data_IF_423903337384
#
_entry.id   IF_423903337384
#
_cell.length_a   1.000
_cell.length_b   1.000
_cell.length_c   1.000
_cell.angle_alpha   90.00
_cell.angle_beta   90.00
_cell.angle_gamma   90.00
#
_symmetry.space_group_name_H-M   'P 1'
#
loop_
_entity.id
_entity.type
_entity.pdbx_description
1 polymer ?
#
# COMPACT_ATOMS: atom_id res chain seq x y z
N UNK A 1 -10.07 -10.31 -23.72
CA UNK A 1 -9.65 -11.33 -23.32
C UNK A 1 -8.29 -11.75 -23.26
N UNK A 2 -7.62 -11.85 -24.86
CA UNK A 2 -6.59 -12.31 -25.45
C UNK A 2 -5.31 -11.61 -24.88
N UNK A 3 -5.63 -10.47 -24.63
CA UNK A 3 -4.07 -9.13 -23.97
C UNK A 3 -4.43 -9.77 -22.50
N UNK A 4 -5.28 -10.06 -21.62
CA UNK A 4 -4.90 -9.87 -20.25
C UNK A 4 -4.09 -11.34 -20.11
N UNK A 5 -3.96 -12.09 -20.83
CA UNK A 5 -3.47 -13.79 -21.23
C UNK A 5 -1.78 -13.39 -21.25
N UNK A 6 -1.62 -12.14 -22.19
CA UNK A 6 -0.19 -12.33 -22.70
C UNK A 6 0.54 -11.13 -22.10
N UNK A 7 -0.50 -10.09 -21.54
CA UNK A 7 0.03 -9.47 -20.25
C UNK A 7 -0.93 -9.20 -18.96
N UNK A 8 -0.56 -10.13 -17.67
CA UNK A 8 -1.07 -9.93 -16.43
C UNK A 8 -1.46 -8.71 -15.72
N UNK A 9 -2.51 -8.03 -15.26
CA UNK A 9 -2.85 -6.81 -14.87
C UNK A 9 -2.91 -5.64 -16.18
N UNK A 10 -3.11 -5.93 -17.36
CA UNK A 10 -3.42 -4.80 -18.05
C UNK A 10 -4.91 -4.34 -17.53
N UNK A 11 -5.72 -4.89 -17.25
CA UNK A 11 -6.92 -4.08 -17.48
C UNK A 11 -6.85 -3.48 -15.84
N UNK A 12 -6.28 -3.95 -15.04
CA UNK A 12 -5.99 -3.27 -13.80
C UNK A 12 -4.48 -1.90 -13.47
N UNK A 13 -4.10 -1.86 -14.68
CA UNK A 13 -3.12 -0.52 -14.58
C UNK A 13 -4.01 0.21 -15.28
N UNK A 14 -4.82 0.88 -15.07
CA UNK A 14 -5.66 2.04 -15.58
C UNK A 14 -5.55 2.92 -16.20
N UNK A 15 -3.81 3.37 -15.52
CA UNK A 15 -3.13 4.77 -15.13
C UNK A 15 -2.24 5.10 -16.55
N UNK A 16 -1.49 4.39 -17.15
CA UNK A 16 -1.82 4.25 -18.37
C UNK A 16 -2.70 4.07 -19.60
N UNK A 17 -3.12 5.75 -19.83
CA UNK A 17 -4.51 5.15 -21.05
C UNK A 17 -4.29 5.15 -22.52
N UNK A 18 -2.35 5.29 -22.74
CA UNK A 18 -2.01 5.57 -24.18
C UNK A 18 -1.74 4.08 -24.15
N UNK A 19 -1.16 3.04 -23.04
CA UNK A 19 -1.21 1.69 -22.98
C UNK A 19 -2.58 0.95 -23.29
N UNK A 20 -3.54 1.50 -22.70
CA UNK A 20 -4.50 0.63 -22.56
C UNK A 20 -5.28 0.93 -24.65
N UNK A 21 -5.10 2.13 -24.52
CA UNK A 21 -5.51 2.45 -26.13
C UNK A 21 -4.74 1.57 -27.26
N UNK A 22 -3.63 1.33 -27.23
CA UNK A 22 -2.84 0.36 -27.95
C UNK A 22 -3.03 -0.75 -28.01
N UNK A 23 -3.33 -1.07 -26.73
CA UNK A 23 -3.60 -2.90 -26.93
C UNK A 23 -4.83 -3.23 -26.90
N UNK A 24 -6.22 -2.31 -26.42
CA UNK A 24 -7.70 -2.98 -26.73
C UNK A 24 -8.46 -1.83 -28.00
N UNK A 25 -7.46 -0.81 -29.10
CA UNK A 25 -7.66 -0.13 -29.71
C UNK A 25 -8.86 1.20 -29.03
N UNK A 26 -9.25 2.04 -29.89
CA UNK A 26 -9.90 3.52 -29.60
C UNK A 26 -11.26 2.46 -28.84
N UNK A 27 -11.76 1.74 -30.41
CA UNK A 27 -13.59 1.75 -29.57
C UNK A 27 -13.63 0.64 -28.65
N UNK A 28 -12.70 -0.12 -28.43
CA UNK A 28 -12.76 -0.55 -26.84
C UNK A 28 -12.44 -0.11 -25.36
N UNK A 29 -11.34 0.50 -25.83
CA UNK A 29 -11.02 1.50 -24.62
C UNK A 29 -12.34 2.51 -24.29
N UNK A 30 -12.86 3.33 -25.27
CA UNK A 30 -14.06 4.02 -24.73
C UNK A 30 -15.16 3.49 -24.30
N UNK A 31 -15.55 1.65 -24.67
CA UNK A 31 -16.42 1.25 -23.76
C UNK A 31 -16.26 0.69 -22.68
N UNK A 32 -14.81 0.56 -22.23
CA UNK A 32 -14.32 -0.45 -20.83
C UNK A 32 -14.58 1.23 -20.24
N UNK A 33 -13.87 2.61 -20.53
CA UNK A 33 -14.07 3.77 -19.99
C UNK A 33 -15.17 3.98 -19.39
N UNK A 34 -16.51 3.77 -20.20
CA UNK A 34 -17.38 4.36 -19.89
C UNK A 34 -18.38 3.31 -18.81
N UNK A 35 -17.75 2.10 -18.75
CA UNK A 35 -18.50 0.98 -18.05
C UNK A 35 -18.11 1.68 -16.48
N UNK A 36 -16.86 1.77 -16.65
CA UNK A 36 -15.98 2.14 -15.10
C UNK A 36 -16.23 3.38 -14.52
N UNK A 37 -16.76 4.42 -15.90
CA UNK A 37 -17.16 5.61 -15.60
C UNK A 37 -18.70 5.39 -14.67
N UNK A 38 -19.59 4.89 -15.38
CA UNK A 38 -20.84 4.95 -15.02
C UNK A 38 -21.04 3.78 -13.52
N UNK A 39 -20.17 2.72 -13.43
CA UNK A 39 -19.81 2.34 -12.24
C UNK A 39 -19.17 2.87 -10.85
N UNK A 40 -18.77 3.72 -11.24
CA UNK A 40 -17.80 5.03 -10.24
C UNK A 40 -18.47 6.09 -9.32
N UNK A 41 -19.60 6.50 -10.79
CA UNK A 41 -20.32 7.72 -10.24
C UNK A 41 -21.98 7.36 -9.51
N UNK A 42 -21.78 5.82 -10.14
CA UNK A 42 -23.16 4.63 -9.26
C UNK A 42 -22.88 4.95 -7.57
N UNK A 43 -21.77 4.01 -7.72
CA UNK A 43 -21.01 3.74 -6.40
C UNK A 43 -20.99 4.95 -5.33
N UNK A 44 -21.11 6.20 -5.65
CA UNK A 44 -20.91 7.62 -4.91
C UNK A 44 -22.06 8.02 -5.19
N UNK A 45 -23.33 8.07 -5.86
CA UNK A 45 -24.70 8.19 -5.66
C UNK A 45 -25.39 7.43 -4.93
N UNK A 46 -25.05 6.37 -4.39
CA UNK A 46 -25.16 5.43 -3.58
C UNK A 46 -24.89 5.17 -2.38
N UNK A 47 -23.88 5.78 -1.72
CA UNK A 47 -23.42 6.13 -0.64
C UNK A 47 -24.24 6.72 0.46
N UNK A 48 -24.32 5.60 1.59
CA UNK A 48 -25.08 5.74 2.34
C UNK A 48 -24.19 5.70 3.61
N UNK A 49 -24.52 6.41 5.38
CA UNK A 49 -24.37 6.57 6.42
C UNK A 49 -24.30 4.76 6.92
N UNK A 50 -25.52 4.34 6.45
CA UNK A 50 -25.32 3.13 6.99
C UNK A 50 -24.55 2.04 6.71
N UNK A 51 -23.38 2.08 5.93
CA UNK A 51 -22.10 1.33 5.31
C UNK A 51 -21.25 1.77 6.06
N UNK A 52 -20.77 2.93 7.39
CA UNK A 52 -20.22 2.99 8.58
C UNK A 52 -20.27 1.82 9.32
N UNK A 53 -21.95 1.62 9.78
CA UNK A 53 -22.03 0.70 10.80
C UNK A 53 -21.36 -0.73 10.53
N UNK A 54 -21.76 -1.46 9.31
CA UNK A 54 -20.61 -2.45 9.08
C UNK A 54 -19.40 -1.90 9.20
N UNK A 55 -18.49 -1.36 8.68
CA UNK A 55 -17.12 -0.71 9.10
C UNK A 55 -17.18 -0.91 10.83
N UNK A 56 -17.89 -0.29 11.30
CA UNK A 56 -17.37 -0.37 12.62
C UNK A 56 -17.68 -1.52 13.58
N UNK A 57 -18.47 -2.78 13.05
CA UNK A 57 -18.74 -4.23 13.35
C UNK A 57 -17.75 -4.73 12.84
N UNK A 58 -17.05 -4.45 11.97
CA UNK A 58 -15.98 -5.56 11.56
C UNK A 58 -14.64 -4.82 12.65
N UNK A 59 -14.43 -3.97 12.63
CA UNK A 59 -13.28 -2.87 13.69
C UNK A 59 -13.44 -3.81 15.35
N UNK A 60 -14.68 -3.64 15.69
CA UNK A 60 -14.93 -4.59 16.68
C UNK A 60 -14.47 -5.30 16.86
N UNK A 61 -15.02 -6.68 15.92
CA UNK A 61 -14.97 -8.08 16.07
C UNK A 61 -13.30 -8.50 15.87
N UNK A 62 -12.62 -7.17 15.40
CA UNK A 62 -10.89 -7.92 14.88
C UNK A 62 -10.05 -6.63 15.68
N UNK A 63 -10.67 -6.53 16.63
CA UNK A 63 -9.79 -5.62 17.74
C UNK A 63 -8.56 -6.69 18.44
N UNK A 64 -7.47 -5.56 18.26
CA UNK A 64 -6.63 -6.33 19.65
C UNK A 64 -6.06 -5.91 20.95
N UNK A 65 -6.06 -6.37 22.04
CA UNK A 65 -6.22 -5.49 23.06
C UNK A 65 -4.40 -5.04 23.38
N UNK A 66 -4.42 -3.79 23.80
CA UNK A 66 -2.60 -3.24 23.86
C UNK A 66 -2.11 -4.21 24.65
N UNK A 67 -0.79 -4.51 24.41
CA UNK A 67 -0.12 -5.78 24.75
C UNK A 67 0.58 -4.47 26.49
N UNK A 68 0.40 -4.97 28.08
CA UNK A 68 0.67 -4.07 28.83
C UNK A 68 2.23 -3.54 29.12
N UNK A 69 2.81 -4.56 28.28
CA UNK A 69 4.63 -4.61 28.97
C UNK A 69 4.63 -3.16 27.93
N UNK A 70 4.05 -2.47 27.00
CA UNK A 70 4.42 -1.68 25.88
C UNK A 70 3.31 -0.35 26.56
N UNK A 71 2.27 -0.68 26.82
CA UNK A 71 0.89 0.33 26.58
C UNK A 71 1.44 1.70 27.29
N UNK A 72 1.72 2.60 26.33
CA UNK A 72 2.11 4.54 26.98
C UNK A 72 3.32 4.51 27.59
N UNK A 73 4.40 3.16 27.04
CA UNK A 73 5.62 3.60 27.17
C UNK A 73 6.25 4.61 26.47
N UNK A 74 5.94 5.24 25.60
CA UNK A 74 6.51 6.65 25.28
C UNK A 74 5.50 7.90 25.40
N UNK A 75 4.48 8.21 25.85
CA UNK A 75 3.60 9.29 25.67
C UNK A 75 4.75 10.49 26.39
N UNK A 76 4.37 11.46 25.41
CA UNK A 76 4.77 12.32 25.83
C UNK A 76 6.02 12.79 24.95
N UNK A 77 6.61 11.67 24.15
CA UNK A 77 7.82 11.74 23.26
C UNK A 77 7.27 12.08 21.95
N UNK A 78 8.30 12.75 21.55
CA UNK A 78 8.07 13.30 19.70
C UNK A 78 8.23 11.65 19.24
N UNK A 79 7.82 11.90 17.77
CA UNK A 79 7.38 10.68 16.81
C UNK A 79 8.52 11.53 16.06
N UNK A 80 9.12 10.97 15.51
CA UNK A 80 9.65 10.71 14.23
C UNK A 80 9.92 9.70 13.25
N UNK A 81 9.26 10.00 11.82
CA UNK A 81 9.37 8.77 10.83
C UNK A 81 10.06 8.89 9.98
N UNK A 82 10.77 7.77 9.04
CA UNK A 82 11.94 8.09 8.23
C UNK A 82 11.32 6.83 6.90
N UNK A 83 11.17 7.32 5.97
CA UNK A 83 10.53 6.48 4.89
C UNK A 83 12.17 6.09 4.13
N UNK A 84 12.30 5.22 4.06
CA UNK A 84 13.61 4.48 3.36
C UNK A 84 12.94 4.35 1.66
N UNK A 85 13.81 4.87 0.65
CA UNK A 85 13.06 4.77 -0.03
C UNK A 85 13.54 3.46 -1.30
N UNK A 86 12.98 2.72 -1.80
CA UNK A 86 12.84 1.02 -2.06
C UNK A 86 13.44 0.49 -1.63
N UNK A 87 14.08 0.62 -0.16
CA UNK A 87 14.88 -0.48 0.83
C UNK A 87 13.92 -1.55 0.86
N UNK A 88 14.54 -2.80 0.67
CA UNK A 88 13.80 -4.41 1.02
C UNK A 88 15.12 -4.79 2.14
N UNK A 89 14.26 -5.64 2.74
CA UNK A 89 14.74 -6.22 3.55
C UNK A 89 16.18 -7.37 3.57
N UNK A 90 16.28 -7.63 2.49
CA UNK A 90 17.16 -8.80 1.96
C UNK A 90 18.48 -7.73 2.18
N UNK A 91 18.64 -6.68 2.27
CA UNK A 91 20.15 -5.65 2.02
C UNK A 91 20.37 -5.65 3.46
N UNK A 92 19.75 -6.24 4.69
CA UNK A 92 20.04 -6.35 5.81
C UNK A 92 21.58 -7.54 6.19
N UNK A 93 22.31 -7.30 6.30
CA UNK A 93 23.39 -8.26 7.09
C UNK A 93 24.24 -8.47 5.17
N UNK A 94 23.87 -8.19 4.06
CA UNK A 94 24.06 -8.21 3.02
C UNK A 94 25.30 -7.58 2.91
N UNK A 95 26.21 -8.21 2.29
CA UNK A 95 27.62 -7.92 1.69
C UNK A 95 27.95 -7.81 -0.11
N UNK A 96 28.58 -7.22 -0.19
CA UNK A 96 29.31 -7.08 -1.54
C UNK A 96 31.17 -6.63 -1.42
N UNK A 97 31.75 -7.75 -1.90
CA UNK A 97 33.19 -7.82 -2.20
C UNK A 97 33.42 -8.26 -0.19
N UNK A 98 32.95 -8.47 0.28
CA UNK A 98 33.21 -8.69 1.78
C UNK A 98 32.75 -7.43 2.44
N UNK A 99 32.18 -6.11 1.95
CA UNK A 99 31.90 -5.10 2.80
C UNK A 99 30.58 -5.05 2.73
N UNK A 100 29.62 -4.76 3.88
CA UNK A 100 28.63 -4.77 4.29
C UNK A 100 27.74 -3.56 3.72
N UNK A 101 26.55 -3.67 3.03
CA UNK A 101 25.75 -2.81 2.07
C UNK A 101 25.34 -1.12 3.12
N UNK A 102 24.87 -1.86 4.45
CA UNK A 102 23.87 -0.97 4.96
C UNK A 102 24.58 -1.14 6.74
N UNK A 103 25.48 -0.76 6.75
CA UNK A 103 26.40 -1.11 7.99
C UNK A 103 25.65 -0.62 9.37
N UNK A 104 24.82 0.98 9.17
CA UNK A 104 24.39 1.23 10.27
C UNK A 104 22.83 0.75 10.12
N UNK A 105 22.33 0.15 9.60
CA UNK A 105 20.95 0.04 9.49
C UNK A 105 21.18 -1.86 10.11
N UNK A 106 22.46 -2.55 10.10
CA UNK A 106 22.56 -3.78 10.62
C UNK A 106 22.98 -3.80 11.86
N UNK A 107 23.76 -2.33 12.20
CA UNK A 107 24.04 -2.11 14.00
C UNK A 107 22.51 -1.96 14.56
N UNK A 108 21.59 -1.08 13.99
CA UNK A 108 20.35 -0.53 14.57
C UNK A 108 19.11 -2.26 14.60
N UNK A 109 19.27 -3.42 13.76
CA UNK A 109 18.47 -4.63 13.32
C UNK A 109 19.26 -5.41 14.81
N UNK A 110 20.59 -5.30 15.26
CA UNK A 110 21.48 -6.08 15.96
C UNK A 110 21.77 -5.94 17.38
N UNK A 111 21.10 -4.26 17.45
CA UNK A 111 20.98 -3.35 19.00
C UNK A 111 19.88 -4.38 19.43
N UNK A 112 20.29 -4.52 20.96
CA UNK A 112 19.37 -5.15 22.23
C UNK A 112 18.35 -3.72 22.08
N UNK A 113 17.85 -2.38 21.84
CA UNK A 113 17.20 -1.33 22.46
C UNK A 113 16.63 -0.83 21.14
N UNK A 114 16.44 -1.39 19.96
CA UNK A 114 15.77 -1.19 18.58
C UNK A 114 14.71 -2.77 18.81
N UNK A 115 13.62 -2.43 18.28
CA UNK A 115 12.81 -3.22 17.67
C UNK A 115 12.93 -3.45 16.01
N UNK A 116 13.28 -4.36 15.73
CA UNK A 116 13.53 -4.69 14.12
C UNK A 116 12.04 -5.78 13.85
N UNK A 117 11.68 -5.74 12.57
CA UNK A 117 10.86 -6.69 11.94
C UNK A 117 11.28 -7.62 10.88
N UNK A 118 11.81 -8.19 11.26
CA UNK A 118 12.46 -9.29 9.58
C UNK A 118 11.30 -9.58 8.51
N UNK A 119 10.14 -9.94 8.91
CA UNK A 119 9.12 -10.41 8.64
C UNK A 119 7.76 -9.16 8.29
N UNK A 120 8.27 -7.99 7.90
CA UNK A 120 7.48 -7.09 7.79
C UNK A 120 7.18 -6.77 6.42
N UNK A 121 6.33 -6.30 6.00
CA UNK A 121 5.66 -6.45 4.31
C UNK A 121 5.17 -5.02 3.81
N UNK A 122 5.47 -4.39 2.95
CA UNK A 122 5.01 -3.55 1.74
C UNK A 122 3.47 -4.26 1.39
N UNK A 123 2.55 -3.15 1.70
CA UNK A 123 1.41 -3.39 1.02
C UNK A 123 0.98 -2.60 -0.07
N UNK A 124 1.74 -1.72 -0.62
CA UNK A 124 1.68 -0.80 -2.29
C UNK A 124 1.42 -1.36 -3.18
N UNK A 125 -0.04 -0.65 -3.67
CA UNK A 125 -0.14 -0.28 -4.96
C UNK A 125 0.91 -0.22 -6.39
N UNK A 126 -0.66 0.94 -6.88
CA UNK A 126 0.53 1.78 -8.13
C UNK A 126 0.93 3.17 -7.25
N UNK A 127 -0.04 3.66 -6.64
CA UNK A 127 0.77 4.85 -5.67
C UNK A 127 2.25 4.92 -5.00
N UNK A 128 2.73 3.52 -5.36
CA UNK A 128 4.31 3.08 -4.37
C UNK A 128 4.45 4.23 -3.34
N UNK A 129 5.07 4.94 -3.15
CA UNK A 129 5.48 5.74 -2.05
C UNK A 129 4.30 6.91 -1.81
N UNK A 130 3.67 7.03 -2.02
CA UNK A 130 2.33 7.63 -1.76
C UNK A 130 1.21 6.61 -0.81
N UNK A 131 1.25 5.65 -1.85
CA UNK A 131 0.32 4.28 -1.15
C UNK A 131 0.97 4.00 0.55
N UNK A 132 2.31 3.72 0.87
CA UNK A 132 3.01 3.75 2.03
C UNK A 132 2.79 5.03 2.98
N UNK A 133 2.84 6.11 2.57
CA UNK A 133 2.48 6.99 3.44
C UNK A 133 0.84 7.16 3.76
N UNK A 134 0.52 6.76 2.43
CA UNK A 134 -1.07 6.80 3.31
C UNK A 134 -1.78 5.91 4.23
N UNK A 135 -1.06 4.59 4.18
CA UNK A 135 -1.33 3.52 5.42
C UNK A 135 -0.83 3.98 6.28
N UNK A 136 0.72 4.12 6.68
CA UNK A 136 1.45 4.71 7.80
C UNK A 136 0.33 5.83 8.56
N UNK A 137 -0.27 6.92 7.91
CA UNK A 137 -1.03 7.79 8.73
C UNK A 137 -2.69 7.74 8.66
N UNK A 138 -2.89 6.62 8.16
CA UNK A 138 -4.19 6.50 8.53
C UNK A 138 -5.07 5.01 8.77
N UNK A 139 -3.81 4.10 8.61
CA UNK A 139 -4.15 2.31 9.19
C UNK A 139 -5.32 1.85 7.88
N UNK A 140 -5.14 2.37 6.78
CA UNK A 140 -5.78 2.18 5.63
C UNK A 140 -5.62 1.44 4.13
N UNK A 141 -5.83 0.53 3.81
CA UNK A 141 -5.34 0.18 2.48
C UNK A 141 -5.15 1.13 1.08
N UNK A 142 -4.39 1.01 0.12
CA UNK A 142 -4.54 2.35 -0.89
C UNK A 142 -5.54 1.91 -2.01
N UNK A 143 -5.97 2.20 -3.12
CA UNK A 143 -6.64 1.89 -3.92
C UNK A 143 -6.83 0.28 -4.44
N UNK A 144 -6.85 -0.25 -4.96
CA UNK A 144 -6.30 -0.86 -5.69
C UNK A 144 -5.91 -0.80 -7.27
N UNK A 145 -6.47 0.37 -7.92
CA UNK A 145 -6.02 1.27 -9.13
C UNK A 145 -6.05 2.05 -8.59
N UNK A 146 -4.56 3.12 -9.15
CA UNK A 146 -4.32 4.28 -8.95
C UNK A 146 -3.35 4.31 -8.04
N UNK A 147 -3.21 6.07 -7.76
CA UNK A 147 -3.22 6.73 -6.38
C UNK A 147 -4.47 7.21 -5.60
N UNK A 148 -3.98 6.88 -4.45
CA UNK A 148 -4.90 7.61 -3.32
C UNK A 148 -4.48 8.90 -3.52
N UNK A 149 -3.36 9.39 -3.60
CA UNK A 149 -3.57 10.93 -3.98
C UNK A 149 -3.39 11.39 -4.99
N UNK A 150 -3.64 11.36 -6.12
CA UNK A 150 -3.78 11.63 -7.53
C UNK A 150 -4.93 11.35 -8.31
#
# INVERSE_FOLDING_TARGET
>A
MAAEIDRPELLSRSFDRNYLVKYLGAYNFTVFDAIQNVKSNSQRALANSNDVTDVENYLKANSADPNPAYYGKAKGMNVITISLESLQNFVIDYKVNGKEVTPFLNSLAHDNKTFYFDNFFHQTGQGKTSDAEFMMDTGLFPLSQGSVFY
#
